data_IF_673911676360
#
_entry.id   IF_673911676360
#
_cell.length_a   1.000
_cell.length_b   1.000
_cell.length_c   1.000
_cell.angle_alpha   90.00
_cell.angle_beta   90.00
_cell.angle_gamma   90.00
#
_symmetry.space_group_name_H-M   'P 1'
#
loop_
_entity.id
_entity.type
_entity.pdbx_description
1 polymer ?
#
# COMPACT_ATOMS: atom_id res chain seq x y z
N UNK A 1 15.91 6.56 -2.24
CA UNK A 1 16.56 8.06 -1.87
C UNK A 1 16.28 9.05 -3.37
N UNK A 2 14.91 9.30 -3.38
CA UNK A 2 14.21 10.11 -4.14
C UNK A 2 14.89 11.03 -4.34
N UNK A 3 15.65 12.06 -3.68
CA UNK A 3 16.30 13.69 -3.61
C UNK A 3 17.30 13.26 -4.48
N UNK A 4 18.30 12.00 -3.92
CA UNK A 4 19.33 12.15 -4.32
C UNK A 4 19.45 11.03 -5.71
N UNK A 5 18.66 10.58 -6.20
CA UNK A 5 17.96 9.50 -7.46
C UNK A 5 17.36 10.51 -8.43
N UNK A 6 16.48 11.81 -8.10
CA UNK A 6 15.81 12.16 -8.65
C UNK A 6 16.65 13.74 -9.24
N UNK A 7 17.15 14.32 -8.26
CA UNK A 7 17.86 16.05 -8.38
C UNK A 7 19.23 15.26 -8.62
N UNK A 8 20.34 14.47 -8.25
CA UNK A 8 21.49 14.58 -8.39
C UNK A 8 21.35 13.12 -9.04
N UNK A 9 21.27 12.21 -8.88
CA UNK A 9 21.25 11.10 -9.53
C UNK A 9 21.38 10.54 -10.90
N UNK A 10 22.01 9.75 -12.16
CA UNK A 10 22.26 9.34 -13.39
C UNK A 10 20.75 9.31 -13.66
N UNK A 11 19.59 9.17 -13.44
CA UNK A 11 18.15 8.79 -13.80
C UNK A 11 17.28 9.75 -13.77
N UNK A 12 17.84 11.06 -12.89
CA UNK A 12 17.57 12.21 -12.87
C UNK A 12 17.78 13.68 -13.66
N UNK A 13 17.84 14.82 -13.04
CA UNK A 13 18.26 15.71 -13.44
C UNK A 13 20.15 16.03 -13.57
N UNK A 14 20.97 14.80 -13.12
CA UNK A 14 21.60 14.44 -13.22
C UNK A 14 22.70 15.65 -12.79
N UNK A 15 22.10 16.80 -11.86
CA UNK A 15 23.13 18.03 -11.09
C UNK A 15 24.18 17.29 -10.53
N UNK A 16 24.32 15.97 -10.41
CA UNK A 16 25.14 15.43 -9.65
C UNK A 16 26.42 15.51 -10.42
N UNK A 17 26.72 14.89 -11.53
CA UNK A 17 27.23 14.85 -12.36
C UNK A 17 27.80 16.72 -13.25
N UNK A 18 26.98 17.52 -12.94
CA UNK A 18 27.29 18.64 -13.35
C UNK A 18 27.97 19.48 -12.27
N UNK A 19 27.86 19.06 -11.04
CA UNK A 19 28.51 19.98 -9.82
C UNK A 19 30.02 19.19 -9.97
N UNK A 20 29.89 18.26 -10.13
CA UNK A 20 31.38 17.72 -9.96
C UNK A 20 31.95 17.01 -11.02
N UNK A 21 31.61 17.56 -12.14
CA UNK A 21 32.46 16.86 -13.26
C UNK A 21 31.92 15.65 -14.00
N UNK A 22 32.14 14.61 -12.88
CA UNK A 22 31.76 12.85 -13.42
C UNK A 22 31.48 12.97 -12.34
N UNK A 23 30.46 11.52 -12.91
CA UNK A 23 29.80 10.38 -11.96
C UNK A 23 31.09 9.85 -10.79
N UNK A 24 31.70 9.61 -11.14
CA UNK A 24 32.65 9.18 -10.29
C UNK A 24 33.30 10.15 -9.02
N UNK A 25 33.38 11.36 -9.49
CA UNK A 25 33.99 12.14 -8.53
C UNK A 25 32.93 12.64 -7.67
N UNK A 26 31.52 12.67 -8.50
CA UNK A 26 30.04 13.00 -7.49
C UNK A 26 29.67 11.47 -6.55
N UNK A 27 30.16 10.35 -6.83
CA UNK A 27 30.40 9.16 -5.69
C UNK A 27 31.50 9.28 -5.11
N UNK A 28 32.31 9.97 -4.82
CA UNK A 28 33.53 10.02 -4.19
C UNK A 28 33.16 11.39 -3.33
N UNK A 29 32.30 12.30 -3.64
CA UNK A 29 32.07 13.46 -3.05
C UNK A 29 31.68 13.39 -1.49
N UNK A 30 32.15 13.80 -0.09
CA UNK A 30 32.08 14.17 0.92
C UNK A 30 29.99 14.42 0.65
N UNK A 31 29.59 15.90 0.08
CA UNK A 31 28.28 15.85 0.34
C UNK A 31 27.48 14.56 -0.57
N UNK A 32 27.73 13.49 -1.57
CA UNK A 32 27.33 12.60 -1.75
C UNK A 32 27.09 11.38 -0.79
N UNK A 33 27.91 11.61 0.05
CA UNK A 33 28.30 10.44 1.25
C UNK A 33 27.55 10.66 3.08
N UNK A 34 27.34 12.16 2.76
CA UNK A 34 26.36 12.89 3.65
C UNK A 34 24.87 12.72 2.78
N UNK A 35 24.49 12.65 1.86
CA UNK A 35 23.14 12.91 1.44
C UNK A 35 22.41 11.12 1.56
N UNK A 36 23.46 10.10 1.22
CA UNK A 36 23.59 8.79 1.52
C UNK A 36 23.09 8.38 2.87
N UNK A 37 23.86 8.91 3.89
CA UNK A 37 23.75 8.32 5.33
C UNK A 37 22.42 9.00 5.81
N UNK A 38 22.09 10.76 5.35
CA UNK A 38 20.70 11.19 5.41
C UNK A 38 19.70 10.11 4.87
N UNK A 39 19.78 9.41 3.51
CA UNK A 39 18.89 8.72 2.87
C UNK A 39 18.86 7.19 4.22
N UNK A 40 20.36 6.76 4.41
CA UNK A 40 20.16 5.33 5.34
C UNK A 40 19.41 5.37 6.63
N UNK A 41 19.48 6.74 7.22
CA UNK A 41 18.61 7.16 8.17
C UNK A 41 16.93 7.27 7.95
N UNK A 42 16.54 7.60 7.10
CA UNK A 42 15.15 7.84 6.59
C UNK A 42 14.54 6.50 6.31
N UNK A 43 15.51 5.43 5.94
CA UNK A 43 15.03 4.10 5.48
C UNK A 43 15.12 3.89 6.88
N UNK A 44 15.93 3.88 7.84
CA UNK A 44 15.43 3.29 9.10
C UNK A 44 13.73 3.19 9.19
N UNK A 45 13.25 4.77 9.10
CA UNK A 45 12.06 4.94 9.17
C UNK A 45 10.79 3.72 8.49
N UNK A 46 11.35 3.99 7.08
CA UNK A 46 10.76 2.93 6.57
C UNK A 46 10.64 1.76 7.00
N UNK A 47 11.63 0.83 7.85
CA UNK A 47 11.46 -0.40 8.40
C UNK A 47 10.65 -0.74 9.53
N UNK A 48 10.65 0.75 10.15
CA UNK A 48 10.00 0.79 11.42
C UNK A 48 8.42 1.24 11.19
N UNK A 49 8.26 1.13 10.10
CA UNK A 49 6.84 1.24 9.28
C UNK A 49 5.95 0.74 7.84
N UNK A 50 6.79 1.33 6.76
CA UNK A 50 6.22 0.08 5.95
C UNK A 50 6.81 -0.85 5.62
N UNK A 51 7.84 -1.00 6.26
CA UNK A 51 8.23 -2.56 6.21
C UNK A 51 7.44 -3.43 6.88
N UNK A 52 7.12 -3.33 8.07
CA UNK A 52 6.12 -4.04 9.19
C UNK A 52 4.74 -3.27 8.87
N UNK A 53 4.26 -3.16 7.91
CA UNK A 53 2.49 -2.24 8.12
C UNK A 53 1.80 -3.19 8.20
N UNK A 54 1.82 -4.80 7.50
CA UNK A 54 1.15 -5.84 7.85
C UNK A 54 0.98 -6.42 9.15
N UNK A 55 2.07 -6.73 9.83
CA UNK A 55 2.07 -6.47 11.33
C UNK A 55 1.79 -5.73 12.08
N UNK A 56 1.77 -4.43 11.66
CA UNK A 56 0.59 -3.02 12.24
C UNK A 56 -0.88 -3.54 12.16
N UNK A 57 -0.77 -3.76 10.57
CA UNK A 57 -2.08 -4.06 10.63
C UNK A 57 -2.99 -5.35 11.44
N UNK A 58 -2.17 -6.06 10.98
CA UNK A 58 -2.60 -7.54 12.28
C UNK A 58 -2.76 -7.39 13.59
N UNK A 59 -2.37 -6.36 14.10
CA UNK A 59 -2.86 -5.47 15.50
C UNK A 59 -3.94 -5.00 15.39
N UNK A 60 -3.95 -3.93 15.02
CA UNK A 60 -5.07 -2.94 14.57
C UNK A 60 -5.98 -4.01 14.31
N UNK A 61 -6.20 -4.54 13.40
CA UNK A 61 -7.01 -5.48 12.86
C UNK A 61 -8.01 -6.26 13.78
N UNK A 62 -6.95 -7.06 14.10
CA UNK A 62 -7.39 -8.07 15.66
C UNK A 62 -7.83 -7.19 16.39
N UNK A 63 -7.20 -6.32 17.24
CA UNK A 63 -8.08 -5.38 18.14
C UNK A 63 -9.69 -4.51 17.67
N UNK A 64 -9.75 -4.59 16.79
CA UNK A 64 -11.10 -3.88 15.76
C UNK A 64 -12.08 -4.69 15.70
N UNK A 65 -11.23 -5.69 15.53
CA UNK A 65 -12.46 -6.54 14.70
C UNK A 65 -12.94 -7.75 16.30
N UNK A 66 -12.25 -8.09 17.12
CA UNK A 66 -12.45 -8.04 18.52
C UNK A 66 -13.80 -7.40 19.10
N UNK A 67 -12.66 -5.77 19.44
CA UNK A 67 -13.48 -5.05 19.83
C UNK A 67 -14.96 -4.73 19.08
N UNK A 68 -15.36 -5.07 18.46
CA UNK A 68 -16.78 -4.67 17.42
C UNK A 68 -17.56 -5.51 17.35
N UNK A 69 -17.51 -6.76 17.53
CA UNK A 69 -17.98 -8.11 16.53
C UNK A 69 -18.41 -8.52 18.15
N UNK A 70 -17.14 -8.68 18.78
CA UNK A 70 -16.98 -9.39 20.41
C UNK A 70 -17.27 -8.64 22.18
N UNK A 71 -18.43 -7.18 21.75
CA UNK A 71 -18.22 -6.24 22.91
C UNK A 71 -18.81 -6.82 24.39
N UNK A 72 -19.15 -7.87 24.58
CA UNK A 72 -19.16 -8.66 25.82
C UNK A 72 -17.82 -9.00 26.63
N UNK A 73 -17.02 -8.88 26.13
CA UNK A 73 -15.27 -8.92 26.80
C UNK A 73 -14.85 -7.73 27.35
N UNK A 74 -14.25 -7.54 28.54
CA UNK A 74 -13.71 -6.78 28.95
C UNK A 74 -11.88 -6.48 28.41
N UNK A 75 -12.04 -7.41 27.72
CA UNK A 75 -10.19 -7.19 27.19
C UNK A 75 -9.77 -8.22 25.66
N UNK A 76 -9.62 -7.36 24.64
CA UNK A 76 -9.51 -7.59 23.98
C UNK A 76 -7.66 -8.00 23.29
N UNK A 77 -6.87 -7.97 24.02
CA UNK A 77 -5.44 -8.38 23.78
C UNK A 77 -5.22 -9.43 23.34
N UNK A 78 -5.57 -10.52 24.10
CA UNK A 78 -5.90 -11.87 24.15
C UNK A 78 -6.07 -12.33 22.01
N UNK A 79 -7.27 -11.66 22.01
CA UNK A 79 -7.49 -11.80 20.76
C UNK A 79 -6.53 -11.49 19.67
N UNK A 80 -5.77 -10.43 20.07
CA UNK A 80 -4.41 -9.72 18.91
C UNK A 80 -3.55 -10.65 19.28
N UNK A 81 -3.00 -11.38 20.75
CA UNK A 81 -1.84 -12.08 20.00
C UNK A 81 -2.24 -13.80 19.34
N UNK A 82 -3.21 -13.85 19.20
CA UNK A 82 -4.03 -15.55 18.91
C UNK A 82 -4.09 -15.12 17.08
N UNK A 83 -4.59 -13.43 16.96
CA UNK A 83 -4.43 -13.18 15.79
C UNK A 83 -3.00 -13.08 14.92
N UNK A 84 -1.75 -12.37 16.04
CA UNK A 84 -0.54 -12.40 15.35
C UNK A 84 0.14 -13.79 15.40
N UNK A 85 0.36 -14.68 16.41
CA UNK A 85 0.38 -15.92 15.79
C UNK A 85 -0.33 -17.06 15.14
N UNK A 86 -1.54 -16.73 14.27
CA UNK A 86 -2.11 -17.59 13.21
C UNK A 86 -1.13 -16.59 12.18
N UNK A 87 -1.03 -15.45 12.18
CA UNK A 87 -0.33 -14.51 11.34
C UNK A 87 1.62 -15.46 10.82
N UNK A 88 1.79 -15.20 11.98
CA UNK A 88 3.23 -15.80 11.82
C UNK A 88 3.27 -17.10 11.58
N UNK A 89 2.57 -18.17 11.82
CA UNK A 89 2.34 -19.27 11.13
C UNK A 89 1.88 -19.81 9.95
N UNK A 90 1.21 -18.38 9.26
CA UNK A 90 1.20 -18.93 8.02
C UNK A 90 1.94 -18.55 7.03
N UNK A 91 3.36 -17.17 7.49
CA UNK A 91 4.35 -16.96 6.71
C UNK A 91 5.62 -17.78 6.28
N UNK A 92 6.05 -17.93 5.93
CA UNK A 92 7.48 -18.86 5.74
C UNK A 92 8.31 -18.56 6.42
N UNK A 93 8.80 -19.28 7.28
CA UNK A 93 10.02 -19.22 8.01
C UNK A 93 11.74 -19.74 7.59
N UNK A 94 11.63 -19.95 6.16
CA UNK A 94 12.71 -20.80 5.42
C UNK A 94 12.30 -19.95 4.21
N UNK A 95 13.93 -19.81 3.76
CA UNK A 95 14.24 -19.18 2.44
C UNK A 95 15.36 -19.47 1.36
N UNK A 96 15.43 -19.93 0.32
CA UNK A 96 16.02 -20.81 -0.83
C UNK A 96 16.98 -19.55 -1.36
N UNK A 97 18.17 -19.59 -1.26
CA UNK A 97 18.90 -18.69 -1.82
C UNK A 97 19.50 -19.07 -2.99
N UNK A 98 19.33 -18.74 -4.32
CA UNK A 98 20.28 -19.50 -5.24
C UNK A 98 21.53 -18.32 -5.41
N UNK A 99 22.61 -18.97 -5.33
CA UNK A 99 23.91 -18.42 -5.16
C UNK A 99 24.34 -17.97 -6.68
N UNK A 100 24.26 -16.89 -6.83
CA UNK A 100 24.99 -16.00 -8.20
C UNK A 100 25.83 -16.73 -8.84
N UNK A 101 25.72 -16.74 -10.23
CA UNK A 101 26.50 -17.71 -10.99
C UNK A 101 27.13 -19.32 -10.89
N UNK A 102 25.94 -19.98 -9.77
CA UNK A 102 25.98 -21.39 -9.56
C UNK A 102 24.46 -21.78 -9.57
N UNK A 103 24.02 -23.38 -10.01
CA UNK A 103 23.03 -23.62 -10.00
C UNK A 103 22.66 -24.26 -8.76
N UNK A 104 23.04 -23.96 -7.43
CA UNK A 104 23.31 -24.30 -6.28
C UNK A 104 22.00 -23.18 -5.81
N UNK A 105 20.94 -23.65 -4.36
CA UNK A 105 20.38 -23.28 -3.81
C UNK A 105 21.04 -23.90 -2.37
N UNK A 106 20.60 -22.82 -1.77
CA UNK A 106 20.90 -22.87 -0.24
C UNK A 106 19.77 -21.90 0.56
N UNK A 107 19.24 -23.41 1.54
CA UNK A 107 17.86 -23.05 2.60
C UNK A 107 18.97 -22.97 3.48
N UNK A 108 18.22 -21.31 3.90
CA UNK A 108 18.44 -20.42 5.11
C UNK A 108 16.93 -20.37 5.93
N UNK A 109 17.50 -21.34 7.56
CA UNK A 109 16.12 -21.71 8.03
C UNK A 109 16.32 -20.65 9.31
N UNK A 110 15.38 -20.31 10.01
CA UNK A 110 14.65 -19.59 10.45
C UNK A 110 14.59 -18.15 10.64
N UNK A 111 14.55 -17.88 8.65
CA UNK A 111 14.06 -16.86 8.49
C UNK A 111 12.60 -15.98 8.01
N UNK A 112 12.75 -14.97 8.71
CA UNK A 112 11.33 -14.08 8.24
C UNK A 112 11.27 -13.17 7.71
N UNK A 113 10.89 -13.49 5.84
CA UNK A 113 10.73 -12.83 4.82
C UNK A 113 9.87 -11.59 5.28
N UNK A 114 10.61 -10.38 5.30
CA UNK A 114 10.03 -9.16 5.47
C UNK A 114 9.23 -8.55 4.23
N UNK A 115 8.91 -9.19 3.08
CA UNK A 115 8.35 -9.09 2.38
C UNK A 115 6.38 -9.14 2.40
N UNK A 116 6.40 -10.46 3.86
CA UNK A 116 5.04 -10.17 3.95
C UNK A 116 4.45 -9.74 5.50
N UNK A 117 5.16 -8.79 5.69
CA UNK A 117 5.25 -8.16 6.93
C UNK A 117 5.25 -6.81 6.75
N UNK A 118 5.39 -6.44 5.68
CA UNK A 118 5.27 -5.08 4.56
C UNK A 118 3.72 -4.99 3.69
N UNK A 119 3.54 -4.18 2.27
CA UNK A 119 2.54 -4.28 1.86
C UNK A 119 2.16 -5.41 1.06
N UNK A 120 3.02 -6.12 1.02
CA UNK A 120 2.75 -7.72 -0.12
C UNK A 120 2.35 -8.44 1.26
N UNK A 121 1.79 -8.29 2.34
CA UNK A 121 1.52 -9.16 3.19
C UNK A 121 0.17 -8.59 3.55
N UNK A 122 -0.55 -7.42 3.20
CA UNK A 122 -1.44 -6.62 3.67
C UNK A 122 -2.88 -7.67 3.50
N UNK A 123 -3.40 -8.23 2.59
CA UNK A 123 -4.33 -9.20 2.26
C UNK A 123 -4.47 -9.99 3.29
N UNK A 124 -2.89 -10.54 3.80
CA UNK A 124 -2.59 -12.04 4.20
C UNK A 124 -3.02 -11.60 5.96
N UNK A 125 -2.72 -10.41 6.14
CA UNK A 125 -2.93 -10.06 7.10
C UNK A 125 -4.37 -9.70 7.55
N UNK A 126 -4.86 -8.56 6.87
CA UNK A 126 -6.76 -8.88 7.20
C UNK A 126 -7.38 -10.17 6.95
N UNK A 127 -7.41 -11.48 6.25
CA UNK A 127 -8.07 -12.29 6.18
C UNK A 127 -7.53 -13.29 7.62
N UNK A 128 -6.32 -13.40 7.44
CA UNK A 128 -5.44 -14.65 8.25
C UNK A 128 -6.09 -13.77 10.23
N UNK A 129 -5.63 -12.60 10.13
CA UNK A 129 -5.91 -11.91 11.94
C UNK A 129 -7.57 -12.30 11.62
N UNK A 130 -8.21 -11.66 11.08
CA UNK A 130 -9.69 -11.59 11.26
C UNK A 130 -10.66 -12.93 11.55
N UNK A 131 -10.04 -14.17 10.33
CA UNK A 131 -10.66 -15.52 11.24
C UNK A 131 -10.03 -15.95 11.70
N UNK A 132 -8.55 -15.39 12.70
CA UNK A 132 -8.33 -15.92 13.74
C UNK A 132 -8.76 -15.96 14.77
N UNK A 133 -9.47 -14.28 15.14
CA UNK A 133 -9.96 -13.63 15.95
C UNK A 133 -11.51 -14.36 15.73
N UNK A 134 -12.42 -14.21 14.39
CA UNK A 134 -13.38 -15.05 14.78
C UNK A 134 -13.20 -16.44 15.43
N UNK A 135 -12.20 -17.09 15.24
CA UNK A 135 -12.53 -18.68 15.30
C UNK A 135 -12.39 -18.62 16.80
N UNK A 136 -11.47 -17.95 17.30
CA UNK A 136 -10.66 -18.27 19.04
C UNK A 136 -12.11 -17.49 19.46
N UNK A 137 -13.37 -16.61 19.31
CA UNK A 137 -13.83 -16.08 20.16
C UNK A 137 -15.00 -17.20 19.91
N UNK A 138 -15.52 -17.60 18.68
CA UNK A 138 -16.52 -18.50 18.61
C UNK A 138 -16.03 -20.18 19.20
N UNK A 139 -15.00 -20.23 19.37
CA UNK A 139 -14.48 -21.61 20.56
C UNK A 139 -14.78 -21.49 22.25
N UNK A 140 -14.25 -20.00 22.39
CA UNK A 140 -14.62 -19.20 23.59
C UNK A 140 -15.64 -19.25 24.23
N UNK A 141 -16.35 -18.47 23.20
CA UNK A 141 -17.76 -18.70 23.61
C UNK A 141 -18.74 -20.18 23.81
N UNK A 142 -18.03 -21.46 23.78
CA UNK A 142 -18.43 -22.85 23.77
C UNK A 142 -18.38 -23.06 25.41
N UNK A 143 -17.66 -21.99 25.79
CA UNK A 143 -17.16 -22.52 27.10
C UNK A 143 -16.17 -23.46 27.43
N UNK A 144 -15.14 -23.90 26.10
CA UNK A 144 -14.85 -24.89 25.92
C UNK A 144 -12.87 -24.38 26.77
N UNK A 145 -13.07 -24.15 27.76
CA UNK A 145 -11.84 -23.35 28.30
C UNK A 145 -11.32 -24.32 29.91
N UNK A 146 -10.52 -23.81 30.09
CA UNK A 146 -9.65 -24.39 31.80
C UNK A 146 -10.60 -23.61 32.90
N UNK A 147 -11.50 -24.25 33.76
CA UNK A 147 -12.04 -24.03 34.57
C UNK A 147 -11.33 -23.36 35.87
N UNK A 148 -10.73 -22.23 36.09
CA UNK A 148 -10.19 -22.79 38.12
C UNK A 148 -10.98 -21.67 38.87
N UNK A 149 -10.44 -22.28 40.18
CA UNK A 149 -11.52 -21.78 40.85
C UNK A 149 -11.31 -20.40 41.58
N UNK A 150 -12.30 -19.75 42.12
CA UNK A 150 -12.47 -18.51 41.86
C UNK A 150 -11.46 -17.70 43.06
N UNK A 151 -10.76 -18.18 43.97
CA UNK A 151 -9.20 -17.93 44.84
C UNK A 151 -8.12 -17.46 43.53
N UNK A 152 -8.33 -18.13 42.69
CA UNK A 152 -7.04 -17.56 41.74
C UNK A 152 -7.51 -16.02 41.21
N UNK A 153 -6.09 -15.06 40.83
CA UNK A 153 -6.39 -13.80 40.25
C UNK A 153 -6.90 -13.87 38.98
N UNK A 154 -7.92 -12.94 38.63
CA UNK A 154 -8.40 -12.83 37.17
C UNK A 154 -7.08 -12.65 36.38
N UNK A 155 -6.68 -12.23 36.07
CA UNK A 155 -5.62 -12.34 35.17
C UNK A 155 -4.93 -13.60 34.61
N UNK A 156 -4.62 -14.61 35.84
CA UNK A 156 -4.09 -15.70 35.78
C UNK A 156 -5.35 -16.84 35.04
N UNK A 157 -6.38 -16.36 35.70
CA UNK A 157 -7.68 -17.44 35.51
C UNK A 157 -8.15 -17.17 33.73
N UNK A 158 -8.01 -15.85 33.22
CA UNK A 158 -8.00 -15.55 31.96
C UNK A 158 -6.80 -16.02 31.22
N UNK A 159 -5.57 -16.15 31.93
CA UNK A 159 -4.28 -16.76 30.80
C UNK A 159 -5.19 -18.40 30.69
N UNK A 160 -5.29 -19.04 31.66
CA UNK A 160 -5.44 -20.14 31.22
C UNK A 160 -6.84 -20.64 30.53
N UNK A 161 -8.14 -19.80 30.96
CA UNK A 161 -8.97 -20.08 30.21
C UNK A 161 -9.23 -19.83 28.46
N UNK A 162 -7.63 -19.03 28.19
CA UNK A 162 -7.37 -18.82 27.16
C UNK A 162 -6.92 -20.39 25.83
N UNK A 163 -6.35 -20.80 26.67
CA UNK A 163 -5.45 -21.58 26.62
C UNK A 163 -5.88 -22.83 25.22
N UNK A 164 -7.32 -23.13 25.72
CA UNK A 164 -7.91 -24.53 24.67
C UNK A 164 -8.14 -23.64 23.84
N UNK A 165 -9.06 -22.35 23.32
CA UNK A 165 -9.53 -21.61 22.54
C UNK A 165 -8.34 -21.53 21.51
N UNK A 166 -7.42 -21.07 22.12
CA UNK A 166 -6.32 -20.53 21.11
C UNK A 166 -5.46 -21.32 20.52
N UNK A 167 -5.02 -22.97 21.46
CA UNK A 167 -4.59 -23.80 20.90
C UNK A 167 -5.04 -24.34 19.69
N UNK A 168 -6.65 -24.30 19.74
CA UNK A 168 -7.45 -25.19 18.88
C UNK A 168 -7.33 -23.86 17.74
N UNK A 169 -7.52 -22.85 18.08
CA UNK A 169 -7.40 -21.94 16.81
C UNK A 169 -5.84 -21.57 16.40
N UNK A 170 -4.66 -21.46 16.89
CA UNK A 170 -3.76 -21.88 15.85
C UNK A 170 -3.46 -23.25 15.56
N UNK A 171 -3.79 -24.22 16.10
CA UNK A 171 -3.54 -26.15 15.18
C UNK A 171 -4.51 -25.83 14.03
N UNK A 172 -5.48 -24.60 13.71
CA UNK A 172 -6.33 -25.12 12.50
C UNK A 172 -5.48 -24.24 11.69
N UNK A 173 -4.99 -22.87 11.77
CA UNK A 173 -4.04 -22.55 10.92
C UNK A 173 -2.67 -23.14 10.65
N UNK A 174 -2.11 -24.07 11.11
CA UNK A 174 -0.89 -25.07 11.59
C UNK A 174 -1.60 -26.07 10.03
N UNK A 175 -2.42 -26.43 10.62
CA UNK A 175 -3.42 -27.43 9.33
C UNK A 175 -3.53 -26.70 8.10
N UNK A 176 -3.94 -25.53 8.16
CA UNK A 176 -4.35 -24.96 6.90
C UNK A 176 -2.98 -24.81 6.23
N UNK A 177 -1.98 -24.02 7.12
CA UNK A 177 -0.80 -23.76 5.90
C UNK A 177 -0.01 -25.07 6.11
N UNK A 178 -0.50 -26.19 6.61
CA UNK A 178 -0.01 -27.74 5.79
C UNK A 178 -0.34 -27.77 4.41
N UNK A 179 -2.01 -27.84 4.58
CA UNK A 179 -2.41 -28.30 3.63
C UNK A 179 -2.50 -27.34 2.37
N UNK A 180 -2.51 -25.84 2.08
CA UNK A 180 -1.85 -24.83 1.02
C UNK A 180 -0.41 -25.44 0.82
N UNK A 181 0.21 -25.67 1.34
CA UNK A 181 1.90 -25.82 1.41
C UNK A 181 1.84 -27.11 -0.12
N UNK A 182 1.11 -28.28 1.03
CA UNK A 182 0.82 -29.87 0.64
C UNK A 182 0.40 -29.75 -0.83
N UNK A 183 -0.63 -28.77 -1.16
CA UNK A 183 -1.76 -29.25 -2.46
C UNK A 183 -1.02 -28.64 -3.11
N UNK A 184 -0.53 -26.96 -2.97
CA UNK A 184 0.10 -25.71 -4.25
C UNK A 184 1.58 -25.60 -4.16
N UNK A 185 2.10 -25.91 -2.62
CA UNK A 185 3.56 -25.76 -2.84
C UNK A 185 3.83 -24.13 -2.57
N UNK A 186 2.94 -23.59 -2.00
CA UNK A 186 2.92 -21.91 -1.78
C UNK A 186 2.60 -21.99 0.03
N UNK A 187 2.94 -20.80 0.53
CA UNK A 187 2.52 -20.61 1.77
C UNK A 187 1.50 -19.58 1.54
N UNK A 188 0.74 -19.87 2.70
CA UNK A 188 -1.20 -19.10 2.69
C UNK A 188 -0.63 -17.97 2.73
N UNK A 189 -0.17 -16.70 2.73
CA UNK A 189 0.28 -15.28 1.91
C UNK A 189 0.68 -15.55 0.61
N UNK A 190 1.27 -16.60 0.04
CA UNK A 190 1.73 -16.50 -1.24
C UNK A 190 0.25 -16.90 -2.01
N UNK A 191 -0.41 -18.11 -1.37
CA UNK A 191 -1.73 -18.54 -2.37
C UNK A 191 -2.64 -17.39 -2.12
N UNK A 192 -2.72 -16.75 -0.90
CA UNK A 192 -3.53 -15.51 -1.44
C UNK A 192 -3.00 -14.19 -2.86
N UNK A 193 -1.96 -14.41 -2.37
CA UNK A 193 -1.49 -13.29 -3.57
C UNK A 193 -1.35 -14.35 -4.96
N UNK A 194 -1.14 -15.35 -4.80
CA UNK A 194 -1.81 -16.05 -6.44
C UNK A 194 -2.73 -15.74 -6.67
N UNK A 195 -4.10 -16.19 -5.80
CA UNK A 195 -5.05 -16.60 -6.23
C UNK A 195 -6.09 -15.36 -6.64
N UNK A 196 -5.53 -14.25 -5.62
CA UNK A 196 -6.26 -12.91 -5.53
C UNK A 196 -5.20 -12.03 -6.41
N UNK A 197 -4.20 -12.36 -6.85
CA UNK A 197 -3.31 -11.60 -7.04
C UNK A 197 -2.99 -12.20 -9.08
N UNK A 198 -3.24 -13.05 -9.62
CA UNK A 198 -3.10 -13.16 -11.05
C UNK A 198 -4.32 -13.03 -11.88
N UNK A 199 -5.80 -13.01 -11.24
CA UNK A 199 -6.73 -12.55 -11.96
C UNK A 199 -6.66 -11.11 -12.47
N UNK A 200 -6.20 -10.35 -10.65
CA UNK A 200 -6.70 -8.94 -10.67
C UNK A 200 -5.24 -8.46 -11.60
N UNK A 201 -4.02 -9.20 -11.69
CA UNK A 201 -2.75 -8.38 -12.72
C UNK A 201 -3.56 -8.55 -14.22
N UNK A 202 -3.90 -9.32 -14.63
CA UNK A 202 -4.75 -10.07 -15.96
C UNK A 202 -5.29 -8.97 -16.38
N UNK A 203 -6.48 -8.47 -15.04
CA UNK A 203 -7.76 -7.15 -15.48
C UNK A 203 -6.54 -6.10 -15.01
N UNK A 204 -5.64 -5.91 -14.64
CA UNK A 204 -5.12 -4.28 -14.11
C UNK A 204 -4.33 -3.94 -15.78
N UNK A 205 -4.28 -5.32 -16.40
CA UNK A 205 -3.80 -4.30 -17.46
C UNK A 205 -4.64 -4.31 -19.06
N UNK A 206 -5.92 -3.90 -18.92
CA UNK A 206 -7.00 -3.62 -19.08
C UNK A 206 -7.47 -2.21 -19.22
N UNK A 207 -7.71 -1.56 -20.14
CA UNK A 207 -8.26 0.01 -20.61
C UNK A 207 -9.29 0.28 -19.61
N UNK A 208 -10.43 -0.62 -19.49
CA UNK A 208 -11.40 -1.08 -18.69
C UNK A 208 -11.00 -0.55 -17.05
N UNK A 209 -10.41 -1.51 -16.83
CA UNK A 209 -10.04 -1.33 -15.21
C UNK A 209 -9.05 0.10 -15.09
N UNK A 210 -8.09 0.52 -15.99
CA UNK A 210 -7.77 1.78 -15.95
C UNK A 210 -9.41 3.00 -15.43
N UNK A 211 -9.88 2.65 -16.60
CA UNK A 211 -11.01 3.48 -16.45
C UNK A 211 -11.82 2.91 -15.08
N UNK A 212 -12.04 2.48 -14.64
CA UNK A 212 -12.91 1.80 -13.34
C UNK A 212 -11.90 2.66 -12.15
N UNK A 213 -10.52 2.40 -12.51
CA UNK A 213 -9.37 2.53 -11.40
C UNK A 213 -9.60 4.34 -11.04
N UNK A 214 -9.86 4.54 -12.16
CA UNK A 214 -9.39 6.50 -12.02
C UNK A 214 -10.92 6.75 -11.97
N UNK A 215 -11.94 6.59 -12.40
CA UNK A 215 -13.66 6.84 -11.66
C UNK A 215 -13.74 6.47 -10.41
N UNK A 216 -12.92 5.63 -9.65
CA UNK A 216 -13.41 5.42 -8.93
C UNK A 216 -12.32 6.35 -7.70
N UNK A 217 -11.28 6.34 -7.97
CA UNK A 217 -10.42 7.83 -7.50
C UNK A 217 -10.89 9.05 -7.19
N UNK A 218 -11.46 10.01 -8.73
CA UNK A 218 -12.45 10.53 -8.47
C UNK A 218 -14.27 10.60 -7.63
N UNK A 219 -14.28 9.87 -7.96
CA UNK A 219 -15.87 9.52 -7.22
C UNK A 219 -15.51 9.35 -5.80
N UNK A 220 -14.43 8.28 -4.71
CA UNK A 220 -14.32 8.56 -3.58
C UNK A 220 -13.98 10.45 -3.71
N UNK A 221 -13.58 10.92 -4.15
CA UNK A 221 -12.70 12.17 -3.61
C UNK A 221 -14.12 13.00 -3.84
N UNK A 222 -15.06 12.59 -4.85
CA UNK A 222 -16.18 13.76 -4.66
C UNK A 222 -17.06 13.35 -3.48
N UNK A 223 -17.58 12.44 -2.81
CA UNK A 223 -17.71 12.21 -1.56
C UNK A 223 -16.99 12.65 -0.39
N UNK A 224 -15.62 13.73 -0.68
CA UNK A 224 -15.26 13.98 0.22
C UNK A 224 -14.53 12.65 0.98
N UNK A 225 -14.19 11.67 0.65
CA UNK A 225 -13.34 10.42 0.77
C UNK A 225 -11.79 10.33 0.18
N UNK A 226 -10.71 10.80 1.49
CA UNK A 226 -9.36 10.55 0.55
C UNK A 226 -9.13 9.11 -0.17
N UNK A 227 -9.17 9.06 -1.25
CA UNK A 227 -9.22 7.79 -2.12
C UNK A 227 -7.63 6.37 -2.11
N UNK A 228 -6.59 7.63 -1.06
CA UNK A 228 -5.25 6.62 -1.42
C UNK A 228 -5.39 5.31 -0.57
N UNK A 229 -6.32 5.33 0.51
CA UNK A 229 -6.19 4.15 1.54
C UNK A 229 -6.83 2.90 0.94
N UNK A 230 -8.15 3.28 0.60
CA UNK A 230 -9.19 2.73 -0.12
C UNK A 230 -8.91 2.06 -1.65
N UNK A 231 -8.25 3.22 -2.71
CA UNK A 231 -7.79 2.87 -3.84
C UNK A 231 -6.37 1.95 -3.63
N UNK A 232 -5.69 2.20 -2.98
CA UNK A 232 -4.08 1.50 -2.88
C UNK A 232 -4.86 -0.11 -2.56
N UNK A 233 -5.56 -0.35 -1.52
CA UNK A 233 -5.73 -1.79 -1.36
C UNK A 233 -6.15 -2.30 -2.10
N UNK A 234 -6.94 -1.59 -3.44
CA UNK A 234 -8.24 -2.43 -4.36
C UNK A 234 -7.50 -2.36 -5.84
N UNK A 235 -6.47 -1.26 -6.10
CA UNK A 235 -5.97 -0.80 -7.49
C UNK A 235 -4.30 -0.94 -7.46
N UNK A 236 -3.86 -0.57 -6.49
CA UNK A 236 -2.28 0.13 -6.43
C UNK A 236 -1.83 -0.92 -6.37
N UNK A 237 -2.11 -2.30 -5.55
CA UNK A 237 -1.35 -3.17 -5.53
C UNK A 237 -0.64 -3.88 -6.50
N UNK A 238 -1.82 -4.31 -7.26
CA UNK A 238 -1.67 -4.79 -9.16
C UNK A 238 -0.63 -3.98 -9.75
N UNK A 239 -1.23 -2.58 -9.62
CA UNK A 239 0.10 -1.69 -10.59
C UNK A 239 1.77 -1.48 -9.88
N UNK A 240 1.32 -1.42 -8.92
CA UNK A 240 3.00 -1.97 -8.34
C UNK A 240 3.62 -2.89 -8.44
N UNK A 241 3.33 -3.69 -8.54
CA UNK A 241 3.53 -5.01 -9.54
C UNK A 241 4.24 -4.65 -10.44
N UNK A 242 3.46 -4.02 -11.30
CA UNK A 242 4.02 -3.85 -12.70
C UNK A 242 4.80 -2.95 -12.94
N UNK A 243 5.29 -1.42 -11.65
CA UNK A 243 6.22 -0.80 -11.49
C UNK A 243 7.28 -1.82 -11.34
N UNK A 244 7.20 -2.51 -10.43
CA UNK A 244 7.92 -3.36 -10.25
C UNK A 244 9.18 -4.19 -11.04
N UNK A 245 7.95 -5.12 -12.05
CA UNK A 245 8.81 -5.44 -13.56
C UNK A 245 9.51 -4.63 -14.25
N UNK A 246 8.95 -3.30 -14.17
CA UNK A 246 9.45 -2.16 -15.31
C UNK A 246 10.63 -1.83 -14.85
N UNK A 247 10.92 -1.72 -13.32
CA UNK A 247 11.78 -1.23 -12.33
C UNK A 247 13.20 -2.24 -12.93
N UNK A 248 13.19 -3.58 -12.89
CA UNK A 248 13.71 -4.66 -12.97
C UNK A 248 13.86 -5.44 -14.49
N UNK A 249 13.76 -4.14 -15.46
CA UNK A 249 13.83 -4.57 -16.90
C UNK A 249 13.02 -5.80 -16.77
N UNK A 250 12.05 -6.46 -16.23
CA UNK A 250 11.43 -7.99 -16.69
C UNK A 250 10.56 -7.62 -17.47
N UNK A 251 9.71 -6.45 -17.93
CA UNK A 251 8.32 -5.61 -18.69
C UNK A 251 8.75 -4.58 -18.91
N UNK A 252 7.54 -3.99 -19.51
CA UNK A 252 7.48 -2.64 -20.48
C UNK A 252 5.43 -2.37 -20.12
N UNK A 253 5.30 -2.64 -19.04
CA UNK A 253 3.79 -2.17 -18.70
C UNK A 253 3.17 -0.74 -18.58
N UNK A 254 2.57 -0.23 -19.29
CA UNK A 254 2.07 0.67 -19.54
C UNK A 254 1.01 1.12 -18.07
N UNK A 255 0.76 -0.08 -17.80
CA UNK A 255 -0.50 0.27 -16.64
C UNK A 255 0.55 0.34 -15.48
N UNK A 256 0.44 1.13 -14.94
CA UNK A 256 1.08 0.59 -13.56
C UNK A 256 1.05 2.17 -12.47
N UNK A 257 1.51 2.01 -11.30
CA UNK A 257 1.09 3.24 -10.12
C UNK A 257 2.16 4.47 -10.89
N UNK A 258 3.10 4.01 -11.16
CA UNK A 258 4.05 5.14 -11.85
C UNK A 258 3.09 6.24 -12.95
N UNK A 259 2.79 5.48 -13.66
CA UNK A 259 1.82 6.05 -14.99
C UNK A 259 0.67 6.55 -14.68
N UNK A 260 -0.02 6.17 -13.80
CA UNK A 260 -1.08 6.83 -12.81
C UNK A 260 -0.69 8.04 -12.44
N UNK A 261 0.25 8.26 -11.21
CA UNK A 261 1.02 9.23 -10.82
C UNK A 261 1.28 10.20 -11.93
N UNK A 262 2.27 10.23 -13.13
CA UNK A 262 2.19 11.21 -14.24
C UNK A 262 1.36 11.49 -14.44
N UNK A 263 0.20 10.61 -14.99
CA UNK A 263 -1.13 11.02 -15.78
C UNK A 263 -1.77 12.20 -14.73
N UNK A 264 -2.10 11.99 -13.76
CA UNK A 264 -2.69 12.92 -12.49
C UNK A 264 -2.04 13.89 -12.21
N UNK A 265 -0.67 13.86 -11.84
CA UNK A 265 0.21 15.19 -11.38
C UNK A 265 0.16 16.00 -13.26
N UNK A 266 0.62 15.14 -13.75
CA UNK A 266 0.61 16.24 -15.24
C UNK A 266 -0.34 17.01 -15.52
N UNK A 267 -1.68 16.17 -15.19
CA UNK A 267 -3.06 16.78 -15.71
C UNK A 267 -3.06 17.63 -14.80
N UNK A 268 -2.51 18.18 -13.58
CA UNK A 268 -3.32 18.80 -12.64
C UNK A 268 -4.38 18.80 -12.12
N UNK A 269 -5.46 17.48 -12.27
CA UNK A 269 -6.81 17.30 -12.86
C UNK A 269 -7.25 17.96 -11.48
N UNK A 270 -7.09 18.03 -10.17
CA UNK A 270 -7.56 18.48 -9.17
C UNK A 270 -7.29 19.27 -8.49
N UNK A 271 -6.14 20.16 -9.05
CA UNK A 271 -5.16 21.16 -7.95
C UNK A 271 -5.25 22.35 -9.25
N UNK A 272 -3.87 22.51 -10.05
CA UNK A 272 -3.62 23.85 -10.58
C UNK A 272 -4.54 24.01 -11.82
N UNK A 273 -4.79 22.86 -12.08
CA UNK A 273 -5.69 23.06 -13.79
C UNK A 273 -6.81 23.85 -12.99
N UNK A 274 -7.72 23.31 -12.27
CA UNK A 274 -9.09 23.92 -12.05
C UNK A 274 -8.52 25.39 -11.53
N UNK A 275 -7.63 25.58 -10.61
CA UNK A 275 -6.96 26.71 -10.38
C UNK A 275 -6.99 27.64 -11.35
N UNK A 276 -6.54 27.18 -12.20
CA UNK A 276 -5.58 27.75 -13.68
C UNK A 276 -6.85 28.43 -14.68
N UNK A 277 -7.73 27.37 -15.01
CA UNK A 277 -9.23 27.64 -15.07
C UNK A 277 -10.31 28.77 -14.66
N UNK A 278 -10.18 28.25 -13.19
CA UNK A 278 -11.10 29.54 -12.46
C UNK A 278 -9.97 30.88 -12.73
N UNK A 279 -8.88 30.94 -12.47
CA UNK A 279 -8.21 32.78 -12.11
C UNK A 279 -8.42 33.03 -13.54
N UNK A 280 -8.48 31.99 -14.99
CA UNK A 280 -8.66 32.63 -16.07
C UNK A 280 -10.12 33.05 -16.63
N UNK A 281 -11.04 32.20 -16.37
CA UNK A 281 -12.34 32.25 -17.04
C UNK A 281 -13.15 32.43 -15.93
N UNK A 282 -13.44 32.34 -14.84
CA UNK A 282 -14.30 32.81 -13.77
C UNK A 282 -14.62 34.36 -13.74
N UNK A 283 -15.83 34.84 -13.48
CA UNK A 283 -16.02 35.94 -13.18
C UNK A 283 -16.96 36.38 -11.73
N UNK A 284 -17.04 35.00 -11.21
CA UNK A 284 -17.27 35.01 -9.66
C UNK A 284 -15.97 35.35 -8.78
N UNK A 285 -16.38 36.50 -8.09
CA UNK A 285 -15.34 37.06 -6.93
C UNK A 285 -15.33 36.31 -5.98
N UNK A 286 -15.89 35.54 -4.95
CA UNK A 286 -15.52 34.50 -4.38
C UNK A 286 -15.07 33.32 -4.59
N UNK A 287 -15.24 33.01 -6.06
CA UNK A 287 -14.38 31.80 -6.54
C UNK A 287 -13.14 32.05 -6.85
N UNK A 288 -12.71 33.30 -7.05
CA UNK A 288 -11.01 33.70 -7.54
C UNK A 288 -10.64 34.26 -6.16
N UNK A 289 -11.21 34.90 -5.33
CA UNK A 289 -10.44 34.59 -4.01
C UNK A 289 -9.98 33.34 -3.22
N UNK A 290 -10.78 32.20 -3.13
CA UNK A 290 -10.55 31.15 -2.97
C UNK A 290 -9.52 30.30 -3.84
N UNK A 291 -9.40 30.42 -4.69
CA UNK A 291 -8.76 29.80 -6.25
C UNK A 291 -7.08 30.82 -5.53
N UNK A 292 -6.89 32.07 -5.69
CA UNK A 292 -5.83 32.69 -4.99
C UNK A 292 -5.17 32.12 -3.96
N UNK A 293 -5.86 31.55 -3.06
CA UNK A 293 -4.98 30.94 -1.57
C UNK A 293 -4.97 29.54 -1.68
N UNK A 294 -5.64 29.21 -3.14
CA UNK A 294 -5.44 27.51 -2.92
C UNK A 294 -4.28 27.60 -4.10
N UNK A 295 -4.07 28.89 -4.50
CA UNK A 295 -3.10 28.54 -5.66
C UNK A 295 -1.58 28.01 -5.44
N UNK A 296 -0.96 28.17 -4.21
CA UNK A 296 0.38 27.77 -3.20
C UNK A 296 0.02 26.58 -3.17
N UNK A 297 -0.81 26.07 -2.39
CA UNK A 297 -0.88 24.36 -2.48
C UNK A 297 -0.93 23.53 -3.62
N UNK A 298 -2.14 24.56 -4.50
CA UNK A 298 -2.22 23.54 -5.53
C UNK A 298 -0.96 23.54 -6.62
N UNK A 299 0.20 24.22 -6.46
CA UNK A 299 1.49 24.12 -7.35
C UNK A 299 2.34 22.60 -6.95
N UNK A 300 2.12 22.42 -5.31
CA UNK A 300 2.49 21.14 -4.41
C UNK A 300 1.23 19.75 -4.92
N UNK A 301 0.42 19.70 -5.82
CA UNK A 301 -0.03 19.10 -5.78
C UNK A 301 -1.39 19.19 -4.84
N UNK A 302 -1.81 19.92 -3.87
CA UNK A 302 -2.32 20.05 -2.63
C UNK A 302 -4.21 20.40 -3.55
N UNK A 303 -4.48 19.23 -3.25
CA UNK A 303 -6.25 19.57 -3.88
C UNK A 303 -7.29 19.97 -3.56
N UNK A 304 -7.04 19.65 -1.82
CA UNK A 304 -8.21 19.94 -0.98
C UNK A 304 -8.53 21.52 -0.34
N UNK A 305 -8.06 21.99 -0.73
CA UNK A 305 -8.49 23.63 -0.46
C UNK A 305 -9.11 24.10 -1.47
N UNK A 306 -8.92 23.80 -2.79
CA UNK A 306 -10.27 23.79 -4.16
C UNK A 306 -10.95 22.47 -3.50
N UNK A 307 -11.09 21.98 -3.60
CA UNK A 307 -12.09 20.74 -3.13
C UNK A 307 -13.26 21.06 -2.85
N UNK A 308 -13.02 21.51 -1.19
CA UNK A 308 -13.85 22.12 -0.24
C UNK A 308 -13.51 23.40 0.04
N UNK A 309 -13.11 24.34 -0.85
CA UNK A 309 -13.30 25.89 -0.39
C UNK A 309 -13.96 26.34 -1.78
N UNK A 310 -14.72 25.65 -2.69
CA UNK A 310 -15.34 25.56 -4.03
C UNK A 310 -16.54 24.85 -3.70
N UNK A 311 -17.01 24.27 -2.20
CA UNK A 311 -17.74 23.54 -1.97
C UNK A 311 -18.38 21.93 -3.47
N UNK A 312 -17.25 22.01 -3.66
CA UNK A 312 -17.06 20.60 -4.83
C UNK A 312 -17.34 19.31 -4.19
N UNK A 313 -17.00 19.24 -3.32
CA UNK A 313 -18.04 17.59 -2.68
C UNK A 313 -18.91 17.63 -2.66
N UNK A 314 -20.04 16.60 -2.74
CA UNK A 314 -21.14 16.53 -3.22
C UNK A 314 -22.22 17.26 -3.61
N UNK A 315 -21.45 17.95 -4.86
CA UNK A 315 -22.02 19.32 -5.48
C UNK A 315 -22.74 18.50 -6.92
N UNK A 316 -23.65 17.95 -7.08
CA UNK A 316 -24.36 17.67 -8.32
C UNK A 316 -23.86 18.03 -9.72
N UNK A 317 -23.38 19.93 -9.68
CA UNK A 317 -23.19 20.36 -10.24
C UNK A 317 -21.81 20.26 -10.70
N UNK A 318 -20.53 19.79 -9.98
CA UNK A 318 -19.81 19.23 -10.47
C UNK A 318 -19.45 18.21 -10.46
N UNK A 319 -20.64 16.99 -9.94
CA UNK A 319 -20.19 15.90 -10.49
C UNK A 319 -19.90 15.20 -11.40
N UNK A 320 -19.99 15.32 -12.93
CA UNK A 320 -20.04 14.78 -13.86
C UNK A 320 -18.29 15.79 -14.34
N UNK A 321 -18.29 16.64 -14.47
CA UNK A 321 -17.15 16.83 -14.48
C UNK A 321 -15.83 16.23 -13.58
N UNK A 322 -16.03 16.61 -12.82
CA UNK A 322 -14.99 16.44 -11.15
C UNK A 322 -14.57 14.86 -11.67
N UNK A 323 -16.17 14.10 -11.62
CA UNK A 323 -15.63 12.16 -11.57
C UNK A 323 -14.60 11.87 -13.00
N UNK A 324 -14.99 12.32 -14.16
CA UNK A 324 -14.25 12.15 -15.55
C UNK A 324 -13.27 13.35 -16.00
N UNK A 325 -12.99 14.13 -15.23
CA UNK A 325 -11.75 14.76 -15.20
C UNK A 325 -10.30 13.78 -14.98
N UNK A 326 -10.42 13.04 -14.36
CA UNK A 326 -9.06 11.63 -14.26
C UNK A 326 -9.07 11.01 -14.89
N UNK A 327 -10.08 9.92 -15.27
CA UNK A 327 -10.24 9.32 -16.70
C UNK A 327 -9.71 9.74 -17.40
N UNK A 328 -10.34 11.01 -18.47
CA UNK A 328 -10.23 11.40 -19.14
C UNK A 328 -8.49 11.96 -19.54
N UNK A 329 -7.95 12.52 -18.06
CA UNK A 329 -6.23 13.01 -18.32
C UNK A 329 -5.88 11.68 -18.38
N UNK A 330 -6.09 10.79 -17.51
CA UNK A 330 -5.37 9.42 -18.06
C UNK A 330 -5.31 9.08 -18.93
N UNK A 331 -6.35 8.86 -19.93
CA UNK A 331 -6.69 8.50 -21.47
C UNK A 331 -5.81 9.36 -22.38
N UNK A 332 -5.64 10.61 -22.26
CA UNK A 332 -5.35 11.57 -22.99
C UNK A 332 -3.44 10.95 -23.12
N UNK A 333 -2.76 10.81 -21.58
CA UNK A 333 -1.73 10.02 -21.60
C UNK A 333 -1.33 9.05 -21.83
N UNK A 334 -2.29 8.01 -21.95
CA UNK A 334 -2.47 6.68 -22.59
C UNK A 334 -1.91 6.91 -23.61
N UNK A 335 -2.98 7.99 -24.49
CA UNK A 335 -2.58 8.02 -26.10
C UNK A 335 -1.47 7.96 -26.44
N UNK A 336 -0.70 9.14 -25.87
CA UNK A 336 0.63 9.70 -26.05
C UNK A 336 1.85 9.31 -25.83
N UNK A 337 1.84 7.93 -25.21
CA UNK A 337 2.27 7.02 -24.45
C UNK A 337 2.03 5.85 -25.65
N UNK A 338 1.01 5.58 -26.19
CA UNK A 338 1.02 4.53 -26.85
C UNK A 338 1.48 5.04 -28.49
N UNK A 339 1.47 6.42 -28.75
CA UNK A 339 2.10 6.73 -30.11
C UNK A 339 3.45 7.38 -29.84
N UNK A 340 4.15 6.50 -29.06
CA UNK A 340 5.26 7.08 -28.83
C UNK A 340 6.10 8.23 -28.44
N UNK A 341 5.00 8.92 -28.69
CA UNK A 341 5.44 10.91 -27.57
C UNK A 341 5.80 10.88 -26.17
N UNK A 342 4.98 9.79 -25.91
CA UNK A 342 6.01 9.93 -24.33
C UNK A 342 6.42 8.75 -24.10
N UNK A 343 7.85 8.33 -23.49
CA UNK A 343 8.21 7.40 -23.27
C UNK A 343 7.27 6.54 -21.89
N UNK A 344 7.71 5.12 -21.82
CA UNK A 344 7.26 4.53 -20.87
C UNK A 344 8.07 4.89 -19.27
N UNK A 345 6.97 5.30 -18.58
CA UNK A 345 7.40 5.75 -16.96
C UNK A 345 7.83 4.31 -16.53
N UNK A 346 9.04 4.38 -15.82
CA UNK A 346 9.82 3.29 -15.17
C UNK A 346 10.46 3.67 -13.84
N UNK A 347 10.58 5.30 -13.37
CA UNK A 347 10.80 5.69 -12.43
C UNK A 347 9.88 6.65 -11.92
N UNK A 348 10.08 6.61 -10.33
CA UNK A 348 8.98 7.49 -9.57
C UNK A 348 9.48 9.09 -10.13
N UNK A 349 8.40 9.56 -10.34
CA UNK A 349 8.33 10.89 -10.61
C UNK A 349 7.55 11.44 -9.25
N UNK A 350 7.73 12.53 -8.64
CA UNK A 350 7.98 12.70 -7.55
C UNK A 350 5.82 13.41 -7.97
N UNK A 351 5.03 13.23 -6.38
CA UNK A 351 3.69 14.08 -6.84
C UNK A 351 3.84 15.15 -6.26
N UNK A 352 5.14 15.80 -5.99
CA UNK A 352 5.28 17.55 -5.91
C UNK A 352 6.27 18.41 -6.99
#
# INVERSE_FOLDING_TARGET
>A
DPMNGLIFGKQGLGLGKLIAGSWSNWEQSGFYNGLKTIANLIALVSNGTLNIFALLLVVIFSYEVSRKFFTDKAEHMTDVLFGLGAFFICIPWNFSYAIPNTKKTVDVLNYIDTQYLGTQGVFAAILISGFAVWIYNKIAQKNITIKLPDSVPPAVAQSFSSLIPGSITLGIFIILTGISTACTGKTMPALFLSVLQAPALAISRTGAFAFVSQFTWSLLQWFGIHPSSIWGAIFGMTWTINDTQNMLGQAHHIFSTLFMNFSTIAAGTFSLSPVLAILIASKRVGARKITKIALLPAIFNISEPITFGLSIVLNPIYFIPFVLAQPIGFYIALFFTKIGFIAPIVNNVPWT
#
